data_IF_689905179936
#
_entry.id   IF_689905179936
#
_cell.length_a   1.000
_cell.length_b   1.000
_cell.length_c   1.000
_cell.angle_alpha   90.00
_cell.angle_beta   90.00
_cell.angle_gamma   90.00
#
_symmetry.space_group_name_H-M   'P 1'
#
loop_
_entity.id
_entity.type
_entity.pdbx_description
1 polymer ?
#
# COMPACT_ATOMS: atom_id res chain seq x y z
N UNK A 1 29.07 -37.65 -32.40
CA UNK A 1 28.32 -36.39 -33.05
C UNK A 1 26.27 -37.20 -33.30
N UNK A 2 26.10 -36.62 -32.93
CA UNK A 2 25.48 -35.66 -32.28
C UNK A 2 23.84 -35.88 -31.12
N UNK A 3 23.96 -35.93 -30.00
CA UNK A 3 23.26 -35.03 -28.66
C UNK A 3 22.67 -34.16 -29.18
N UNK A 4 20.98 -34.61 -29.41
CA UNK A 4 19.85 -33.51 -29.32
C UNK A 4 19.07 -33.66 -27.73
N UNK A 5 20.14 -32.59 -27.34
CA UNK A 5 19.24 -32.22 -25.91
C UNK A 5 18.11 -31.46 -26.52
N UNK A 6 16.89 -32.19 -26.06
CA UNK A 6 15.37 -31.51 -25.94
C UNK A 6 15.56 -30.76 -24.99
N UNK A 7 16.22 -29.21 -25.00
CA UNK A 7 15.58 -27.91 -24.27
C UNK A 7 13.74 -27.95 -23.74
N UNK A 8 13.74 -28.12 -22.56
CA UNK A 8 12.80 -28.20 -22.09
C UNK A 8 12.55 -26.58 -22.01
N UNK A 9 11.26 -25.53 -22.35
CA UNK A 9 11.21 -24.66 -21.99
C UNK A 9 10.52 -24.71 -20.85
N UNK A 10 10.60 -24.22 -19.69
CA UNK A 10 10.32 -23.74 -18.83
C UNK A 10 9.38 -22.60 -18.84
N UNK A 11 8.07 -22.47 -18.54
CA UNK A 11 6.42 -21.87 -18.62
C UNK A 11 6.72 -20.63 -17.95
N UNK A 12 7.58 -19.98 -17.87
CA UNK A 12 7.65 -18.44 -16.15
C UNK A 12 6.58 -17.96 -16.46
N UNK A 13 5.10 -18.77 -16.12
CA UNK A 13 3.83 -17.98 -16.77
C UNK A 13 2.96 -18.25 -14.95
N UNK A 14 2.90 -17.56 -13.80
CA UNK A 14 1.92 -17.26 -13.32
C UNK A 14 2.30 -18.05 -11.51
N UNK A 15 2.82 -16.79 -10.90
CA UNK A 15 2.55 -16.76 -9.12
C UNK A 15 2.11 -15.51 -8.65
N UNK A 16 1.15 -14.81 -8.98
CA UNK A 16 0.25 -13.71 -8.56
C UNK A 16 -1.21 -13.87 -9.23
N UNK A 17 -1.87 -14.12 -8.77
CA UNK A 17 -3.31 -14.41 -8.37
C UNK A 17 -3.48 -13.06 -8.43
N UNK A 18 -3.92 -12.20 -9.35
CA UNK A 18 -4.35 -10.84 -9.30
C UNK A 18 -5.67 -11.14 -9.66
N UNK A 19 -6.76 -10.58 -8.71
CA UNK A 19 -8.11 -10.74 -8.86
C UNK A 19 -8.53 -9.60 -9.91
N UNK A 20 -9.08 -10.51 -10.93
CA UNK A 20 -8.98 -9.33 -12.27
C UNK A 20 -10.16 -8.39 -11.94
N UNK A 21 -10.93 -7.89 -10.85
CA UNK A 21 -12.38 -7.40 -10.52
C UNK A 21 -11.82 -6.06 -9.40
N UNK A 22 -10.65 -6.56 -8.79
CA UNK A 22 -10.45 -5.64 -7.95
C UNK A 22 -9.11 -4.91 -7.71
N UNK A 23 -7.72 -5.29 -8.95
CA UNK A 23 -6.47 -5.14 -8.81
C UNK A 23 -5.98 -5.83 -8.01
N UNK A 24 -6.54 -6.23 -7.09
CA UNK A 24 -5.80 -6.78 -5.38
C UNK A 24 -4.52 -8.02 -6.04
N UNK A 25 -3.60 -8.16 -5.75
CA UNK A 25 -1.96 -8.88 -5.89
C UNK A 25 -2.11 -9.59 -5.11
N UNK A 26 -2.25 -11.05 -4.93
CA UNK A 26 -1.59 -12.04 -3.61
C UNK A 26 -0.70 -12.42 -4.21
N UNK A 27 0.46 -11.80 -3.38
CA UNK A 27 2.08 -12.15 -3.99
C UNK A 27 2.64 -13.07 -3.10
N UNK A 28 2.91 -14.10 -3.79
CA UNK A 28 4.22 -15.59 -3.30
C UNK A 28 5.28 -14.72 -3.21
N UNK A 29 6.32 -15.12 -2.12
CA UNK A 29 8.01 -14.69 -2.75
C UNK A 29 8.27 -14.99 -4.16
N UNK A 30 8.27 -14.39 -4.66
CA UNK A 30 9.06 -14.61 -5.57
C UNK A 30 9.32 -12.83 -6.71
N UNK A 31 10.77 -12.41 -6.84
CA UNK A 31 11.15 -10.74 -6.91
C UNK A 31 10.18 -10.56 -8.31
N UNK A 32 9.22 -9.59 -8.00
CA UNK A 32 9.14 -8.87 -9.49
C UNK A 32 9.59 -7.06 -9.02
N UNK A 33 10.77 -6.77 -10.31
CA UNK A 33 10.84 -5.65 -10.30
C UNK A 33 10.23 -4.67 -11.15
N UNK A 34 9.38 -3.63 -10.52
CA UNK A 34 8.45 -2.72 -11.14
C UNK A 34 9.48 -1.27 -10.90
N UNK A 35 10.25 -0.80 -12.02
CA UNK A 35 10.87 0.10 -11.96
C UNK A 35 9.91 1.39 -12.51
N UNK A 36 9.01 2.03 -11.75
CA UNK A 36 8.29 3.07 -12.29
C UNK A 36 9.22 4.06 -11.52
N UNK A 37 10.08 5.25 -11.92
CA UNK A 37 10.33 6.70 -11.59
C UNK A 37 9.16 7.20 -11.32
N UNK A 38 9.07 7.94 -10.31
CA UNK A 38 7.58 8.82 -10.24
C UNK A 38 8.21 10.41 -10.09
N UNK A 39 7.25 10.90 -10.84
CA UNK A 39 7.79 12.92 -10.76
C UNK A 39 7.21 12.90 -9.60
N UNK A 40 8.32 14.17 -8.86
CA UNK A 40 8.13 14.50 -7.63
C UNK A 40 6.62 15.64 -7.98
N UNK A 41 5.65 15.35 -6.41
CA UNK A 41 4.34 16.31 -6.73
C UNK A 41 5.13 17.90 -6.26
N UNK A 42 4.72 18.80 -6.87
CA UNK A 42 5.31 20.27 -6.31
C UNK A 42 5.19 20.77 -5.07
N UNK A 43 4.46 20.05 -4.14
CA UNK A 43 3.57 20.04 -2.95
C UNK A 43 3.74 18.75 -2.08
N UNK A 44 3.99 19.19 -0.45
CA UNK A 44 4.18 18.27 0.32
C UNK A 44 2.94 17.25 0.79
N UNK A 45 2.76 16.31 0.69
CA UNK A 45 1.39 15.78 1.09
C UNK A 45 1.40 16.31 2.77
N UNK A 46 -0.25 16.33 3.30
CA UNK A 46 -0.46 16.24 4.83
C UNK A 46 0.46 15.90 5.32
N UNK A 47 0.74 16.90 6.50
CA UNK A 47 1.74 16.65 7.74
C UNK A 47 1.35 15.43 8.70
N UNK A 48 2.16 14.49 8.92
CA UNK A 48 1.95 13.47 10.13
C UNK A 48 1.24 13.84 11.36
N UNK A 49 1.28 14.81 11.85
CA UNK A 49 1.08 15.55 12.51
C UNK A 49 -0.98 16.02 12.25
N UNK A 50 -1.01 16.39 11.13
CA UNK A 50 -2.65 16.37 11.04
C UNK A 50 -3.57 14.98 10.56
N UNK A 51 -2.48 14.14 9.80
CA UNK A 51 -2.77 12.84 10.15
C UNK A 51 -2.61 11.98 11.27
N UNK A 52 -2.27 12.30 12.22
CA UNK A 52 -2.39 11.64 13.54
C UNK A 52 -3.65 12.57 14.18
N UNK A 53 -4.07 13.64 14.15
CA UNK A 53 -5.51 14.34 14.54
C UNK A 53 -6.46 13.64 14.10
N UNK A 54 -6.44 13.50 12.37
CA UNK A 54 -7.88 12.65 11.67
C UNK A 54 -7.82 10.91 12.20
N UNK A 55 -6.93 10.81 12.90
CA UNK A 55 -6.82 8.89 13.12
C UNK A 55 -7.04 9.09 14.53
N UNK A 56 -6.90 10.13 15.57
CA UNK A 56 -7.56 9.97 16.82
C UNK A 56 -8.92 8.90 16.89
N UNK A 57 -8.79 7.87 17.80
CA UNK A 57 -9.41 7.45 18.32
C UNK A 57 -9.10 5.75 17.55
N UNK A 58 -8.37 6.25 16.93
CA UNK A 58 -8.07 4.49 16.24
C UNK A 58 -6.75 4.04 16.95
N UNK A 59 -6.38 2.89 16.40
CA UNK A 59 -5.31 1.56 17.30
C UNK A 59 -4.30 1.85 16.39
N UNK A 60 -4.44 3.21 15.15
CA UNK A 60 -3.28 2.79 14.16
C UNK A 60 -1.92 4.36 14.71
N UNK A 61 -0.56 3.93 14.19
CA UNK A 61 0.32 4.83 13.97
C UNK A 61 0.82 5.33 13.33
N UNK A 62 1.03 6.49 13.11
CA UNK A 62 1.64 7.34 12.13
C UNK A 62 3.06 7.40 12.32
N UNK A 63 3.97 7.23 11.49
CA UNK A 63 5.47 7.19 11.65
C UNK A 63 6.25 7.18 10.29
N UNK A 64 7.70 7.81 10.27
CA UNK A 64 8.46 7.75 9.15
C UNK A 64 8.91 6.17 8.77
N UNK A 65 9.51 6.09 7.99
CA UNK A 65 9.84 4.96 6.91
C UNK A 65 10.79 4.08 7.58
N UNK A 66 11.72 4.64 8.14
CA UNK A 66 12.48 4.08 9.20
C UNK A 66 12.67 3.99 10.89
N UNK A 67 11.56 4.38 10.93
CA UNK A 67 10.52 4.39 11.87
C UNK A 67 9.12 2.50 12.30
N UNK A 68 9.39 1.93 10.76
CA UNK A 68 8.60 1.37 10.92
C UNK A 68 9.32 -0.18 11.42
N UNK A 69 8.26 -0.83 12.23
CA UNK A 69 9.40 -1.95 12.93
C UNK A 69 8.90 -2.84 12.04
N UNK A 70 10.37 -3.94 12.01
CA UNK A 70 10.92 -4.70 11.19
C UNK A 70 9.61 -6.14 11.65
N UNK A 71 9.64 -6.51 12.50
CA UNK A 71 8.97 -7.45 13.04
C UNK A 71 7.01 -6.67 14.25
N UNK A 72 6.07 -6.92 14.08
CA UNK A 72 4.87 -6.87 14.43
C UNK A 72 4.38 -7.54 15.33
N UNK A 73 4.60 -7.80 16.83
CA UNK A 73 3.91 -8.56 17.79
C UNK A 73 2.61 -8.59 18.20
N UNK A 74 2.48 -7.39 18.55
CA UNK A 74 0.98 -7.01 19.25
C UNK A 74 -0.06 -7.32 17.23
N UNK A 75 -1.13 -8.03 17.30
CA UNK A 75 -1.94 -7.75 15.74
C UNK A 75 -3.33 -7.99 16.57
N UNK A 76 -4.82 -6.84 16.16
CA UNK A 76 -4.24 -6.45 14.85
C UNK A 76 -3.50 -5.09 14.99
N UNK A 77 -2.49 -4.61 13.74
CA UNK A 77 -2.13 -3.47 14.24
C UNK A 77 -1.90 -2.59 12.53
N UNK A 78 -2.27 -0.94 12.83
CA UNK A 78 -2.09 -0.30 11.64
C UNK A 78 -1.00 0.28 11.41
N UNK A 79 -0.26 0.55 10.67
CA UNK A 79 0.86 1.90 10.61
C UNK A 79 0.29 2.95 9.12
N UNK A 80 0.62 4.16 9.22
CA UNK A 80 0.44 4.81 8.17
C UNK A 80 1.51 5.74 8.33
N UNK A 81 2.63 5.18 7.24
CA UNK A 81 3.83 5.37 6.90
C UNK A 81 3.75 6.45 5.60
N UNK A 82 4.67 7.23 6.11
CA UNK A 82 5.16 8.06 4.91
C UNK A 82 6.65 7.34 4.62
N UNK A 83 6.62 7.49 3.31
CA UNK A 83 7.29 6.93 2.48
C UNK A 83 8.57 7.21 2.49
N UNK A 84 9.08 8.13 2.71
CA UNK A 84 10.77 9.24 3.74
C UNK A 84 11.07 8.71 5.04
N UNK A 85 12.23 8.97 4.79
CA UNK A 85 12.69 8.19 6.11
C UNK A 85 12.54 9.73 7.11
N UNK A 86 12.48 9.65 8.46
CA UNK A 86 11.96 11.12 9.31
C UNK A 86 13.15 12.23 9.12
N UNK A 87 14.40 11.66 8.43
CA UNK A 87 14.91 13.30 8.60
C UNK A 87 14.70 13.83 7.17
N UNK A 88 13.84 13.38 6.12
CA UNK A 88 13.26 13.86 5.24
C UNK A 88 12.06 14.38 5.35
N UNK A 89 11.77 15.53 3.91
CA UNK A 89 10.82 15.77 3.92
C UNK A 89 9.02 15.37 3.77
N UNK A 90 9.20 13.76 3.74
CA UNK A 90 7.75 13.02 3.13
C UNK A 90 7.07 13.57 2.01
N UNK A 91 7.30 12.47 1.08
CA UNK A 91 6.78 12.48 -0.22
C UNK A 91 5.16 12.20 -0.18
N UNK A 92 5.41 10.76 -0.03
CA UNK A 92 3.78 10.33 -0.12
C UNK A 92 3.35 9.40 1.30
N UNK A 93 2.33 8.72 1.88
CA UNK A 93 1.98 8.53 2.88
C UNK A 93 1.23 6.88 2.40
N UNK A 94 1.81 5.47 2.90
CA UNK A 94 0.96 4.21 2.37
C UNK A 94 0.45 4.09 3.73
N UNK A 95 -0.14 2.76 4.26
CA UNK A 95 -0.86 1.74 5.19
C UNK A 95 -0.48 0.65 5.26
N UNK A 96 0.64 0.08 6.19
CA UNK A 96 0.83 -1.25 6.91
C UNK A 96 -0.39 -1.35 7.53
N UNK A 97 -1.19 -3.09 7.38
CA UNK A 97 -2.21 -3.35 8.39
C UNK A 97 -1.52 -5.01 8.19
N UNK A 98 -1.58 -5.48 9.66
CA UNK A 98 -1.24 -6.99 10.32
C UNK A 98 -2.59 -7.26 10.96
N UNK A 99 -3.12 -8.14 10.22
CA UNK A 99 -3.92 -8.61 10.99
C UNK A 99 -4.23 -9.79 11.82
N UNK A 100 -4.76 -9.82 12.92
CA UNK A 100 -5.07 -10.99 13.94
C UNK A 100 -4.46 -12.82 13.11
N UNK A 101 -5.24 -12.94 11.62
CA UNK A 101 -5.17 -14.00 10.91
C UNK A 101 -5.33 -13.09 9.41
N UNK A 102 -4.27 -14.31 8.50
CA UNK A 102 -4.30 -13.84 7.15
C UNK A 102 -2.93 -13.39 7.22
N UNK A 103 -2.54 -12.72 5.63
CA UNK A 103 -1.70 -12.38 5.32
C UNK A 103 -1.35 -10.47 5.64
N UNK A 104 -0.40 -10.16 5.90
CA UNK A 104 0.12 -8.52 6.05
C UNK A 104 -0.31 -8.12 4.57
N UNK A 105 -1.09 -6.54 4.72
CA UNK A 105 -1.64 -5.85 3.70
C UNK A 105 -1.09 -4.56 3.44
N UNK A 106 -0.02 -3.68 2.35
CA UNK A 106 0.33 -2.51 2.16
C UNK A 106 -0.98 -2.12 1.39
N UNK A 107 -1.00 -0.77 1.92
CA UNK A 107 -1.82 -0.26 0.79
C UNK A 107 -1.40 1.00 0.44
N UNK A 108 -1.37 1.71 -0.47
CA UNK A 108 -1.25 2.75 -0.98
C UNK A 108 -2.50 3.23 -2.74
N UNK A 109 -2.71 4.05 -2.39
CA UNK A 109 -3.91 5.23 -3.22
C UNK A 109 -3.56 5.42 -4.50
N UNK A 110 -1.97 5.28 -4.93
CA UNK A 110 -0.90 5.48 -6.28
C UNK A 110 -0.40 4.38 -7.10
N UNK A 111 -1.42 3.20 -6.48
CA UNK A 111 -0.84 1.96 -6.99
C UNK A 111 0.62 1.72 -6.69
N UNK A 112 0.99 2.04 -5.86
CA UNK A 112 2.51 2.07 -5.49
C UNK A 112 2.55 0.22 -4.81
N UNK A 113 3.99 -0.73 -5.11
CA UNK A 113 4.11 -1.87 -4.57
C UNK A 113 5.15 -1.68 -3.60
N UNK A 114 4.90 -2.84 -2.87
CA UNK A 114 6.48 -2.45 -1.51
C UNK A 114 7.68 -2.24 -2.45
N UNK A 115 7.72 -2.27 -3.13
CA UNK A 115 9.28 -1.99 -4.13
C UNK A 115 9.14 -1.01 -4.57
N UNK A 116 8.05 0.05 -4.79
CA UNK A 116 8.66 1.27 -5.21
C UNK A 116 9.20 2.32 -4.14
N UNK A 117 9.17 1.76 -3.13
CA UNK A 117 9.41 3.19 -2.06
C UNK A 117 11.26 2.71 -1.46
N UNK A 118 10.84 2.79 0.11
CA UNK A 118 12.29 1.85 0.80
C UNK A 118 12.39 0.51 0.27
N UNK A 119 13.26 -0.39 0.31
CA UNK A 119 13.82 -1.34 -0.02
C UNK A 119 13.21 -2.38 0.96
N UNK A 120 12.96 -1.46 2.18
CA UNK A 120 12.81 -2.23 3.62
C UNK A 120 11.34 -3.22 3.22
N UNK A 121 10.57 -2.05 2.85
CA UNK A 121 9.12 -2.03 3.01
C UNK A 121 8.83 -3.58 2.91
N UNK A 122 8.90 -4.20 1.68
CA UNK A 122 9.04 -5.65 1.43
C UNK A 122 9.36 -6.67 2.44
N UNK A 123 10.10 -6.19 2.69
CA UNK A 123 10.84 -7.30 3.80
C UNK A 123 9.90 -7.23 4.93
N UNK A 124 9.84 -5.95 5.85
CA UNK A 124 8.43 -5.66 6.64
C UNK A 124 7.81 -6.62 6.35
N UNK A 125 6.88 -7.19 5.24
CA UNK A 125 5.71 -7.78 5.35
C UNK A 125 6.49 -9.61 5.16
N UNK A 126 7.14 -9.79 4.66
CA UNK A 126 7.56 -10.89 4.60
C UNK A 126 8.10 -11.77 5.57
N UNK A 127 9.00 -11.18 6.22
CA UNK A 127 9.02 -11.72 7.90
C UNK A 127 8.19 -11.29 9.13
N UNK A 128 6.77 -11.06 8.55
CA UNK A 128 5.55 -10.92 9.15
C UNK A 128 4.60 -12.13 8.74
N UNK A 129 4.50 -12.94 7.08
CA UNK A 129 3.99 -13.50 6.88
C UNK A 129 4.39 -13.63 5.91
N UNK A 130 4.24 -15.44 5.22
CA UNK A 130 4.53 -16.09 4.20
C UNK A 130 4.17 -15.49 3.13
N UNK A 131 3.04 -14.47 3.10
CA UNK A 131 2.44 -13.87 1.84
C UNK A 131 2.00 -12.68 2.32
N UNK A 132 1.71 -11.87 1.22
CA UNK A 132 0.74 -10.01 1.60
C UNK A 132 0.55 -9.56 0.60
N UNK A 133 -0.65 -8.87 0.72
CA UNK A 133 -1.47 -8.46 -0.27
C UNK A 133 -1.08 -6.59 -0.58
N UNK A 134 -1.45 -6.49 -1.90
CA UNK A 134 -1.25 -4.91 -2.34
C UNK A 134 -2.09 -4.98 -3.26
N UNK A 135 -2.76 -3.28 -3.56
CA UNK A 135 -3.59 -3.63 -4.72
C UNK A 135 -2.33 -2.17 -5.58
N UNK A 136 -2.97 -2.97 -6.91
CA UNK A 136 -2.80 -2.13 -8.15
C UNK A 136 -3.70 -1.48 -8.95
N UNK A 137 -4.48 -1.28 -7.96
CA UNK A 137 -5.87 0.00 -8.80
C UNK A 137 -5.08 1.22 -8.15
N UNK A 138 -5.08 2.61 -9.06
CA UNK A 138 -4.69 3.52 -8.83
C UNK A 138 -6.32 4.06 -8.85
N UNK A 139 -6.75 4.98 -6.97
CA UNK A 139 -7.59 5.85 -7.43
C UNK A 139 -7.28 7.05 -6.68
N UNK A 140 -6.32 7.55 -6.49
CA UNK A 140 -5.61 8.67 -6.23
C UNK A 140 -5.32 9.61 -7.61
N UNK A 141 -5.53 10.96 -8.01
CA UNK A 141 -4.76 11.13 -8.87
C UNK A 141 -3.35 11.55 -8.89
N UNK A 142 -2.61 11.49 -9.59
CA UNK A 142 -0.86 11.37 -9.49
C UNK A 142 -0.35 13.00 -8.40
N UNK A 143 -1.64 13.71 -9.04
CA UNK A 143 -0.80 15.16 -8.65
C UNK A 143 -1.79 15.89 -7.45
N UNK A 144 -2.42 14.94 -6.84
CA UNK A 144 -2.90 15.22 -5.74
C UNK A 144 -2.16 14.66 -4.42
N UNK A 145 -2.18 15.51 -3.11
CA UNK A 145 -1.33 15.51 -2.11
C UNK A 145 -2.77 14.67 -1.08
N UNK A 146 -3.96 14.50 -1.47
CA UNK A 146 -4.58 13.10 -0.75
C UNK A 146 -4.46 11.92 -0.05
N UNK A 147 -3.10 11.55 -0.67
CA UNK A 147 -2.53 10.47 -0.34
C UNK A 147 -2.80 9.84 1.64
N UNK A 148 -2.73 10.84 2.58
CA UNK A 148 -2.94 10.74 3.74
C UNK A 148 -4.39 11.03 3.99
N UNK A 149 -5.53 11.06 3.19
CA UNK A 149 -6.80 10.88 3.81
C UNK A 149 -7.27 9.48 2.98
N UNK A 150 -6.42 9.20 1.67
CA UNK A 150 -6.88 7.56 1.66
C UNK A 150 -6.50 6.58 2.36
N UNK A 151 -5.38 6.88 3.23
CA UNK A 151 -4.84 6.07 4.25
C UNK A 151 -5.51 6.94 5.27
N UNK A 152 -6.07 7.07 5.98
CA UNK A 152 -7.31 7.68 6.78
C UNK A 152 -8.45 6.49 6.79
N UNK A 153 -8.64 6.96 5.91
CA UNK A 153 -10.02 6.18 5.03
C UNK A 153 -9.99 4.64 5.08
N UNK A 154 -8.86 4.35 4.77
CA UNK A 154 -8.56 2.83 4.88
C UNK A 154 -8.75 2.17 6.06
N UNK A 155 -7.95 3.14 6.97
CA UNK A 155 -7.55 2.84 8.57
C UNK A 155 -9.36 2.51 9.38
N UNK A 156 -10.24 3.46 8.93
CA UNK A 156 -11.38 3.98 9.31
C UNK A 156 -12.26 2.13 9.11
N UNK A 157 -11.76 2.42 7.76
CA UNK A 157 -13.29 0.67 7.43
C UNK A 157 -12.45 -0.37 7.74
N UNK A 158 -10.53 -0.43 8.06
CA UNK A 158 -10.23 -1.86 8.71
C UNK A 158 -10.64 -1.51 10.22
N UNK A 159 -11.11 -0.74 10.93
CA UNK A 159 -11.49 -0.89 12.69
C UNK A 159 -12.63 -1.38 12.08
N UNK A 160 -13.44 -1.44 11.09
CA UNK A 160 -14.69 -1.75 11.03
C UNK A 160 -14.87 -3.31 10.27
N UNK A 161 -13.29 -3.54 10.55
CA UNK A 161 -13.29 -5.00 9.75
C UNK A 161 -13.34 -5.31 8.19
N UNK A 162 -13.20 -4.35 7.33
CA UNK A 162 -13.77 -4.16 5.97
C UNK A 162 -12.26 -4.46 5.20
N UNK A 163 -12.42 -5.15 3.93
CA UNK A 163 -11.56 -5.79 3.45
C UNK A 163 -10.86 -4.95 2.84
N UNK A 164 -9.44 -5.01 2.41
CA UNK A 164 -8.87 -4.04 1.28
C UNK A 164 -9.46 -3.99 -0.21
N UNK A 165 -10.01 -5.18 -0.31
CA UNK A 165 -10.36 -5.05 -1.96
C UNK A 165 -11.95 -4.67 -1.75
N UNK A 166 -12.83 -4.25 -0.66
CA UNK A 166 -13.83 -3.96 -0.53
C UNK A 166 -13.90 -2.20 -0.45
N UNK A 167 -12.48 -2.03 0.37
CA UNK A 167 -12.45 -0.32 0.43
C UNK A 167 -11.84 -0.24 -0.81
N UNK A 168 -11.28 -0.53 -1.77
CA UNK A 168 -10.64 0.06 -3.44
C UNK A 168 -11.52 0.30 -3.88
N UNK A 169 -12.57 -0.89 -3.96
CA UNK A 169 -13.52 -1.18 -4.88
C UNK A 169 -14.88 0.55 -4.43
N UNK A 170 -14.46 1.06 -3.14
CA UNK A 170 -15.55 1.82 -2.88
C UNK A 170 -15.25 3.62 -4.07
N UNK A 171 -14.42 3.33 -4.43
CA UNK A 171 -14.06 4.28 -5.28
C UNK A 171 -13.73 3.67 -6.85
N UNK A 172 -14.21 4.83 -7.91
CA UNK A 172 -13.79 4.58 -9.02
C UNK A 172 -12.17 4.89 -9.49
N UNK A 173 -12.24 3.52 -10.50
CA UNK A 173 -10.76 3.59 -11.55
C UNK A 173 -10.53 4.90 -12.56
N UNK A 174 -11.95 5.40 -12.50
CA UNK A 174 -11.97 5.86 -14.02
C UNK A 174 -11.81 7.47 -14.01
N UNK A 175 -12.68 7.90 -12.93
CA UNK A 175 -13.08 8.96 -12.13
C UNK A 175 -12.24 9.69 -10.78
N UNK A 176 -10.71 9.77 -10.90
CA UNK A 176 -10.11 9.70 -9.40
C UNK A 176 -10.24 11.04 -9.23
N UNK A 177 -10.88 12.12 -9.91
CA UNK A 177 -11.34 13.55 -8.97
C UNK A 177 -11.97 13.77 -8.29
N UNK A 178 -13.40 12.37 -8.33
CA UNK A 178 -14.53 12.46 -7.76
C UNK A 178 -14.02 11.74 -6.46
N UNK A 179 -12.95 10.82 -6.41
CA UNK A 179 -12.62 10.10 -5.31
C UNK A 179 -11.78 11.30 -4.32
N UNK A 180 -11.25 11.99 -4.76
CA UNK A 180 -10.88 12.95 -4.20
C UNK A 180 -11.90 14.21 -3.16
N UNK A 181 -12.68 14.12 -4.51
CA UNK A 181 -13.89 15.65 -3.73
C UNK A 181 -14.57 14.81 -2.48
N UNK A 182 -14.95 13.09 -3.06
CA UNK A 182 -15.49 11.87 -2.10
C UNK A 182 -14.54 12.42 -0.52
N UNK A 183 -13.30 12.18 -0.19
CA UNK A 183 -12.63 12.15 0.68
C UNK A 183 -12.77 13.38 1.55
N UNK A 184 -12.06 14.74 0.68
CA UNK A 184 -12.46 15.90 1.12
C UNK A 184 -13.42 16.00 2.02
N UNK A 185 -14.56 15.94 1.38
CA UNK A 185 -16.09 16.10 1.62
C UNK A 185 -16.29 15.49 3.13
N UNK A 186 -15.54 14.31 3.08
CA UNK A 186 -15.54 13.73 4.29
C UNK A 186 -14.92 13.82 5.50
N UNK A 187 -13.58 14.26 5.22
CA UNK A 187 -13.05 14.75 6.21
C UNK A 187 -12.54 16.28 6.61
N UNK A 188 -13.53 17.12 5.63
CA UNK A 188 -13.96 18.39 6.17
C UNK A 188 -14.67 18.62 7.08
N UNK A 189 -14.00 19.50 8.41
CA UNK A 189 -14.25 19.79 9.35
C UNK A 189 -15.25 21.16 9.72
#
# INVERSE_FOLDING_TARGET
MEGSDTESTMDDREDLIACRECGLVFAHYQGLEDHTCRKKIDSPPMSGEALEGILRGTSAVVCCADDLPAYVRDRPKTYVVNTDNCNQEGTHWGAFHFPISGPPEFFDSLRGTPDTYQHRFRNVLIVNGPQYLFSRCQIQPEYSETCGLYCAYYVKMRCQSIKMADIVNDFSSDDLDANDRKLIALFSF
#
